data_IF_072695495955
#
_entry.id   IF_072695495955
#
_cell.length_a   1.000
_cell.length_b   1.000
_cell.length_c   1.000
_cell.angle_alpha   90.00
_cell.angle_beta   90.00
_cell.angle_gamma   90.00
#
_symmetry.space_group_name_H-M   'P 1'
#
loop_
_entity.id
_entity.type
_entity.pdbx_description
1 polymer ?
#
# COMPACT_ATOMS: atom_id res chain seq x y z
N UNK A 1 11.32 0.52 31.08
CA UNK A 1 10.84 1.46 29.40
C UNK A 1 10.72 2.44 30.19
N UNK A 2 11.84 3.57 29.92
CA UNK A 2 11.47 4.90 29.47
C UNK A 2 10.30 5.29 28.62
N UNK A 3 9.31 6.24 29.17
CA UNK A 3 8.41 7.07 28.88
C UNK A 3 8.81 7.55 26.91
N UNK A 4 9.83 7.63 27.26
CA UNK A 4 10.38 8.76 25.71
C UNK A 4 10.10 7.53 24.54
N UNK A 5 10.89 6.24 24.89
CA UNK A 5 10.97 5.33 23.97
C UNK A 5 8.96 4.62 23.25
N UNK A 6 8.57 4.97 23.86
CA UNK A 6 6.75 4.28 24.05
C UNK A 6 6.08 5.69 23.01
N UNK A 7 6.71 7.49 23.79
CA UNK A 7 6.46 8.28 22.71
C UNK A 7 7.12 8.38 21.27
N UNK A 8 8.07 7.66 21.07
CA UNK A 8 8.70 7.56 19.81
C UNK A 8 7.99 6.36 18.58
N UNK A 9 7.83 5.49 19.61
CA UNK A 9 6.66 4.39 19.12
C UNK A 9 5.33 5.16 18.55
N UNK A 10 4.94 5.65 19.02
CA UNK A 10 3.46 6.48 18.98
C UNK A 10 3.92 6.90 17.86
N UNK A 11 4.79 8.11 17.55
CA UNK A 11 5.07 8.74 16.32
C UNK A 11 5.37 7.98 15.40
N UNK A 12 6.19 7.12 15.32
CA UNK A 12 6.20 6.58 13.89
C UNK A 12 5.33 5.73 13.76
N UNK A 13 4.49 4.80 14.28
CA UNK A 13 3.03 4.30 14.09
C UNK A 13 2.05 5.64 13.58
N UNK A 14 2.04 6.70 13.78
CA UNK A 14 1.45 7.59 13.16
C UNK A 14 1.73 7.98 11.84
N UNK A 15 2.99 8.27 11.92
CA UNK A 15 3.35 8.66 10.67
C UNK A 15 3.87 7.48 9.75
N UNK A 16 3.50 6.10 10.25
CA UNK A 16 3.75 4.78 9.44
C UNK A 16 1.99 4.64 8.66
N UNK A 17 1.22 4.97 9.59
CA UNK A 17 0.09 5.42 9.42
C UNK A 17 -0.78 6.21 8.11
N UNK A 18 0.05 7.70 8.24
CA UNK A 18 -0.05 8.17 7.59
C UNK A 18 0.37 8.23 6.47
N UNK A 19 1.73 7.70 6.11
CA UNK A 19 2.07 7.26 4.81
C UNK A 19 1.37 6.17 4.44
N UNK A 20 0.52 5.06 4.74
CA UNK A 20 -0.50 3.98 4.02
C UNK A 20 -1.46 4.97 3.80
N UNK A 21 -2.15 5.85 4.37
CA UNK A 21 -3.14 6.41 3.63
C UNK A 21 -3.14 7.47 2.95
N UNK A 22 -1.45 8.28 3.24
CA UNK A 22 -0.97 8.81 1.73
C UNK A 22 -1.41 8.35 0.50
N UNK A 23 -0.49 6.83 0.07
CA UNK A 23 -0.65 6.00 -0.56
C UNK A 23 -2.14 5.39 -1.27
N UNK A 24 -3.41 5.02 -0.42
CA UNK A 24 -4.23 4.95 -0.64
C UNK A 24 -5.21 6.50 -1.52
N UNK A 25 -4.61 7.32 -1.11
CA UNK A 25 -5.40 8.72 -1.33
C UNK A 25 -4.62 9.46 -2.54
N UNK A 26 -3.20 8.83 -2.86
CA UNK A 26 -2.25 9.36 -3.85
C UNK A 26 -3.07 9.13 -5.48
N UNK A 27 -3.67 8.58 -5.68
CA UNK A 27 -4.54 8.19 -7.08
C UNK A 27 -5.23 9.47 -7.16
N UNK A 28 -6.02 9.31 -6.08
CA UNK A 28 -7.49 10.55 -6.29
C UNK A 28 -6.43 11.83 -5.95
N UNK A 29 -6.03 12.04 -5.50
CA UNK A 29 -5.03 13.63 -5.41
C UNK A 29 -4.45 14.12 -6.72
N UNK A 30 -3.57 13.16 -7.58
CA UNK A 30 -3.20 13.10 -8.49
C UNK A 30 -4.17 13.13 -9.74
N UNK A 31 -5.62 12.69 -9.87
CA UNK A 31 -6.71 12.92 -10.64
C UNK A 31 -7.21 14.08 -10.32
N UNK A 32 -7.10 14.81 -8.73
CA UNK A 32 -8.21 15.90 -9.25
C UNK A 32 -6.81 17.35 -9.42
N UNK A 33 -5.50 16.88 -8.98
CA UNK A 33 -4.71 17.73 -8.98
C UNK A 33 -4.55 17.55 -10.64
N UNK A 34 -4.44 17.30 -11.59
CA UNK A 34 -4.09 17.00 -12.97
C UNK A 34 -5.93 17.83 -13.80
N UNK A 35 -6.77 18.07 -13.02
CA UNK A 35 -7.91 18.23 -12.95
C UNK A 35 -8.43 19.52 -12.59
N UNK A 36 -7.38 20.69 -11.31
CA UNK A 36 -7.50 21.46 -10.58
C UNK A 36 -8.02 23.18 -11.98
N UNK A 37 -6.90 22.87 -12.46
CA UNK A 37 -7.09 24.30 -13.97
C UNK A 37 -7.99 24.01 -14.64
N UNK A 38 -8.60 22.83 -15.25
CA UNK A 38 -9.51 22.03 -16.41
C UNK A 38 -11.18 23.19 -15.82
N UNK A 39 -11.55 24.01 -16.73
CA UNK A 39 -12.60 24.47 -16.86
C UNK A 39 -12.96 25.19 -15.33
N UNK A 40 -12.15 25.36 -14.49
CA UNK A 40 -12.34 25.75 -13.51
C UNK A 40 -14.13 26.54 -13.21
N UNK A 41 -14.20 27.41 -13.64
CA UNK A 41 -15.22 28.21 -13.69
C UNK A 41 -16.78 27.95 -14.27
N UNK A 42 -17.02 26.62 -14.79
CA UNK A 42 -17.37 25.52 -15.62
C UNK A 42 -17.65 24.65 -15.23
N UNK A 43 -18.90 24.10 -14.88
CA UNK A 43 -19.62 22.44 -14.74
C UNK A 43 -18.75 21.81 -15.81
N UNK A 44 -18.33 20.85 -15.47
CA UNK A 44 -17.49 19.24 -16.35
C UNK A 44 -18.82 18.99 -16.83
N UNK A 45 -18.34 19.10 -18.35
CA UNK A 45 -19.56 17.95 -18.99
C UNK A 45 -19.74 16.28 -18.56
N UNK A 46 -20.62 15.64 -18.32
CA UNK A 46 -20.60 14.06 -17.61
C UNK A 46 -19.98 13.50 -18.24
N UNK A 47 -19.52 13.36 -19.86
CA UNK A 47 -18.62 12.40 -20.86
C UNK A 47 -17.37 12.36 -19.89
N UNK A 48 -16.64 13.44 -19.51
CA UNK A 48 -15.33 13.47 -18.24
C UNK A 48 -15.21 12.35 -17.90
N UNK A 49 -16.30 12.56 -16.54
CA UNK A 49 -15.98 11.22 -15.76
C UNK A 49 -15.93 10.20 -16.38
N UNK A 50 -17.03 9.71 -16.84
CA UNK A 50 -17.28 8.46 -17.62
C UNK A 50 -16.08 8.25 -18.54
N UNK A 51 -14.86 9.34 -19.43
CA UNK A 51 -13.71 8.84 -19.88
C UNK A 51 -12.86 8.24 -19.01
N UNK A 52 -13.02 8.83 -17.57
CA UNK A 52 -11.87 8.48 -16.67
C UNK A 52 -12.64 7.20 -15.98
N UNK A 53 -13.80 6.55 -15.93
CA UNK A 53 -14.42 5.44 -15.75
C UNK A 53 -14.00 4.56 -16.97
N UNK A 54 -14.15 4.78 -18.10
CA UNK A 54 -13.34 3.79 -19.17
C UNK A 54 -12.21 3.59 -19.16
N UNK A 55 -11.28 4.70 -19.07
CA UNK A 55 -10.12 4.60 -17.97
C UNK A 55 -10.04 3.07 -17.30
N UNK A 56 -10.16 3.39 -16.36
CA UNK A 56 -10.33 2.22 -15.23
C UNK A 56 -11.06 1.28 -15.55
N UNK A 57 -11.72 1.15 -16.55
CA UNK A 57 -12.11 -0.54 -17.25
C UNK A 57 -11.07 -1.11 -18.02
N UNK A 58 -10.73 -0.11 -18.88
CA UNK A 58 -8.95 -0.72 -19.78
C UNK A 58 -8.53 -0.92 -18.82
N UNK A 59 -7.89 -0.16 -17.48
CA UNK A 59 -6.78 -1.18 -16.56
C UNK A 59 -7.17 -2.56 -15.74
N UNK A 60 -8.45 -2.63 -15.55
CA UNK A 60 -9.03 -3.87 -15.45
C UNK A 60 -8.82 -4.43 -16.04
N UNK A 61 -9.24 -4.24 -17.46
CA UNK A 61 -9.05 -4.86 -18.73
C UNK A 61 -7.66 -5.78 -18.88
N UNK A 62 -7.15 -5.21 -18.79
CA UNK A 62 -5.52 -4.98 -18.82
C UNK A 62 -4.68 -5.87 -18.03
N UNK A 63 -4.99 -5.86 -16.63
CA UNK A 63 -4.44 -6.88 -15.23
C UNK A 63 -4.89 -7.88 -15.84
N UNK A 64 -6.48 -7.90 -15.85
CA UNK A 64 -6.75 -9.74 -16.84
C UNK A 64 -5.46 -10.21 -17.49
N UNK A 65 -5.51 -9.52 -18.87
CA UNK A 65 -4.36 -9.79 -19.56
C UNK A 65 -3.24 -10.37 -18.92
N UNK A 66 -2.73 -9.20 -18.49
CA UNK A 66 -1.13 -9.60 -18.14
C UNK A 66 -1.24 -10.90 -16.97
N UNK A 67 -2.33 -11.02 -16.04
CA UNK A 67 -2.31 -12.35 -15.29
C UNK A 67 -2.62 -13.59 -16.11
N UNK A 68 -2.87 -13.37 -17.34
CA UNK A 68 -3.12 -14.52 -18.47
C UNK A 68 -1.42 -14.80 -19.21
N UNK A 69 -1.40 -13.41 -19.44
CA UNK A 69 -0.57 -13.60 -20.75
C UNK A 69 1.48 -13.03 -20.04
N UNK A 70 1.67 -13.65 -18.71
CA UNK A 70 2.71 -13.99 -17.80
C UNK A 70 3.32 -12.45 -17.56
N UNK A 71 3.66 -12.12 -16.69
CA UNK A 71 4.14 -10.61 -16.17
C UNK A 71 5.07 -9.86 -16.66
N UNK A 72 5.79 -10.48 -17.60
CA UNK A 72 6.49 -9.23 -18.62
C UNK A 72 6.31 -8.37 -19.55
N UNK A 73 4.40 -8.79 -19.47
CA UNK A 73 4.13 -7.36 -20.70
C UNK A 73 3.25 -6.11 -19.49
N UNK A 74 3.85 -6.01 -18.49
CA UNK A 74 2.66 -4.91 -17.60
C UNK A 74 2.50 -3.40 -18.82
N UNK A 75 3.16 -2.94 -19.18
CA UNK A 75 2.99 -1.92 -20.12
C UNK A 75 1.15 -2.42 -20.74
N UNK A 76 0.93 -3.34 -20.82
CA UNK A 76 -0.31 -3.88 -21.69
C UNK A 76 -1.35 -2.72 -20.92
N UNK A 77 -1.19 -3.10 -19.48
CA UNK A 77 -2.42 -1.93 -18.50
C UNK A 77 -2.66 -0.86 -18.76
N UNK A 78 -1.50 -0.22 -19.11
CA UNK A 78 -1.20 1.38 -19.49
C UNK A 78 -2.26 1.72 -20.88
N UNK A 79 -1.60 0.58 -21.87
CA UNK A 79 -2.18 0.83 -23.44
C UNK A 79 -3.65 0.37 -23.10
N UNK A 80 -4.15 -0.50 -22.56
CA UNK A 80 -5.50 -0.99 -22.46
C UNK A 80 -6.08 0.21 -21.97
N UNK A 81 -5.38 0.86 -20.81
CA UNK A 81 -6.70 1.96 -20.00
C UNK A 81 -5.86 3.38 -21.26
N UNK A 82 -5.01 3.64 -21.63
CA UNK A 82 -4.79 4.53 -22.73
C UNK A 82 -6.03 4.52 -23.97
N UNK A 83 -6.23 3.37 -24.34
CA UNK A 83 -7.35 2.82 -25.47
C UNK A 83 -8.33 2.80 -25.62
N UNK A 84 -8.84 2.39 -24.21
CA UNK A 84 -10.37 2.56 -23.83
C UNK A 84 -10.58 3.98 -23.63
N UNK A 85 -9.84 4.97 -23.28
CA UNK A 85 -10.55 6.02 -22.83
C UNK A 85 -10.05 7.51 -23.95
N UNK A 86 -9.00 7.13 -24.76
CA UNK A 86 -8.80 7.61 -26.05
C UNK A 86 -10.13 7.24 -27.06
N UNK A 87 -10.38 5.75 -27.14
CA UNK A 87 -11.00 5.66 -28.47
C UNK A 87 -12.59 6.07 -27.61
N UNK A 88 -13.10 6.05 -26.54
CA UNK A 88 -14.03 6.82 -25.82
C UNK A 88 -14.23 8.53 -26.02
N UNK A 89 -12.96 9.21 -26.06
CA UNK A 89 -12.60 10.57 -25.96
C UNK A 89 -13.06 11.08 -27.24
N UNK A 90 -12.36 10.03 -28.14
CA UNK A 90 -12.31 11.08 -30.02
C UNK A 90 -14.17 10.38 -30.11
N UNK A 91 -14.46 9.59 -29.90
CA UNK A 91 -16.15 8.97 -30.50
C UNK A 91 -17.23 9.86 -29.86
N UNK A 92 -16.92 10.33 -28.10
CA UNK A 92 -17.51 11.18 -27.62
C UNK A 92 -17.48 12.92 -27.82
N UNK A 93 -16.61 13.23 -28.66
CA UNK A 93 -16.01 14.38 -28.51
C UNK A 93 -16.52 15.48 -28.12
N UNK A 94 -17.83 15.51 -29.12
CA UNK A 94 -19.13 17.07 -28.95
C UNK A 94 -19.16 16.70 -27.32
N UNK A 95 -19.65 15.61 -26.80
CA UNK A 95 -19.65 15.68 -25.50
C UNK A 95 -19.12 16.37 -24.16
N UNK A 96 -17.87 16.46 -24.60
CA UNK A 96 -16.69 16.34 -23.97
C UNK A 96 -16.39 18.05 -24.01
N UNK A 97 -16.88 18.88 -24.85
CA UNK A 97 -16.74 20.10 -24.77
C UNK A 97 -18.54 21.08 -25.15
N UNK A 98 -18.33 21.50 -23.91
CA UNK A 98 -19.31 22.61 -23.82
C UNK A 98 -19.87 23.44 -24.96
N UNK A 99 -19.51 24.13 -25.63
CA UNK A 99 -19.23 24.90 -26.50
C UNK A 99 -18.24 25.00 -27.42
N UNK A 100 -18.69 24.64 -28.59
CA UNK A 100 -18.11 25.23 -29.80
C UNK A 100 -19.14 25.00 -31.06
N UNK A 101 -20.30 26.31 -31.19
CA UNK A 101 -21.14 26.44 -32.40
C UNK A 101 -20.32 26.61 -33.65
N UNK A 102 -18.53 26.07 -33.57
CA UNK A 102 -17.76 25.93 -34.78
C UNK A 102 -17.65 24.89 -35.36
N UNK A 103 -17.55 24.68 -36.38
CA UNK A 103 -17.14 22.90 -36.86
C UNK A 103 -15.34 23.22 -36.72
N UNK A 104 -15.58 22.41 -35.58
CA UNK A 104 -13.83 22.75 -35.34
C UNK A 104 -13.62 21.04 -35.92
N UNK A 105 -12.42 21.35 -36.54
CA UNK A 105 -11.64 19.91 -37.07
C UNK A 105 -11.66 18.86 -36.01
N UNK A 106 -11.58 17.32 -36.59
CA UNK A 106 -11.31 16.28 -35.75
C UNK A 106 -9.75 16.26 -35.06
N UNK A 107 -9.20 16.81 -35.57
CA UNK A 107 -7.58 17.19 -34.52
C UNK A 107 -8.18 17.86 -32.70
N UNK A 108 -8.47 18.75 -32.59
CA UNK A 108 -8.86 19.45 -31.65
C UNK A 108 -9.29 18.55 -30.97
N UNK A 109 -10.55 17.70 -30.82
CA UNK A 109 -11.02 16.86 -30.14
C UNK A 109 -10.10 16.07 -29.57
N UNK A 110 -8.92 14.89 -30.59
CA UNK A 110 -8.54 13.90 -30.36
C UNK A 110 -7.12 14.44 -29.57
N UNK A 111 -7.04 15.56 -29.64
CA UNK A 111 -5.73 16.40 -28.79
C UNK A 111 -6.28 16.31 -27.13
N UNK A 112 -7.62 16.93 -27.01
CA UNK A 112 -8.00 16.80 -25.63
C UNK A 112 -8.69 15.77 -25.34
N UNK A 113 -9.00 14.29 -25.78
CA UNK A 113 -9.19 13.00 -25.79
C UNK A 113 -7.84 12.69 -25.05
N UNK A 114 -6.70 12.95 -25.68
CA UNK A 114 -5.26 12.16 -25.43
C UNK A 114 -4.92 13.04 -24.39
N UNK A 115 -4.92 14.25 -23.76
CA UNK A 115 -4.35 14.94 -22.47
C UNK A 115 -5.13 14.31 -21.21
N UNK A 116 -6.77 14.08 -21.98
CA UNK A 116 -7.49 13.79 -20.50
C UNK A 116 -6.96 12.31 -20.24
N UNK A 117 -6.73 11.42 -21.42
CA UNK A 117 -6.30 9.64 -21.34
C UNK A 117 -5.28 9.64 -20.01
N UNK A 118 -4.29 10.58 -20.87
CA UNK A 118 -2.73 10.53 -19.98
C UNK A 118 -3.10 10.96 -18.56
N UNK A 119 -3.75 12.13 -18.29
CA UNK A 119 -4.23 12.01 -16.80
C UNK A 119 -4.85 11.10 -16.19
N UNK A 120 -5.89 9.84 -16.97
CA UNK A 120 -6.34 8.89 -16.41
C UNK A 120 -5.02 8.12 -16.04
N UNK A 121 -4.44 7.57 -16.83
CA UNK A 121 -3.40 6.65 -16.60
C UNK A 121 -2.66 7.36 -15.82
N UNK A 122 -2.00 8.56 -15.72
CA UNK A 122 -1.10 9.12 -14.08
C UNK A 122 -1.59 9.08 -13.07
N UNK A 123 -3.22 8.89 -13.11
CA UNK A 123 -3.65 8.79 -11.54
C UNK A 123 -3.90 7.13 -11.53
N UNK A 124 -3.92 6.13 -12.49
CA UNK A 124 -3.94 4.76 -12.53
C UNK A 124 -2.66 4.27 -11.87
N UNK A 125 -1.93 4.25 -12.43
CA UNK A 125 -0.37 4.27 -12.34
C UNK A 125 -0.24 4.21 -11.14
N UNK A 126 -0.63 5.47 -10.00
CA UNK A 126 -0.31 5.36 -8.54
C UNK A 126 -1.11 4.23 -7.74
N UNK A 127 -2.33 3.95 -8.43
CA UNK A 127 -3.01 2.80 -7.52
C UNK A 127 -1.95 1.29 -7.83
N UNK A 128 -0.66 1.23 -8.69
CA UNK A 128 -0.06 0.13 -8.27
C UNK A 128 0.62 0.20 -6.78
N UNK A 129 0.98 1.46 -6.10
CA UNK A 129 1.80 1.12 -4.35
C UNK A 129 0.38 0.96 -3.37
N UNK A 130 -0.74 1.26 -3.30
CA UNK A 130 -1.37 0.58 -2.22
C UNK A 130 -1.90 -0.88 -2.93
N UNK A 131 -2.14 -1.01 -3.91
CA UNK A 131 -1.66 -2.06 -4.88
C UNK A 131 -0.55 -3.70 -4.11
N UNK A 132 0.62 -3.62 -4.53
CA UNK A 132 1.49 -4.13 -4.32
C UNK A 132 1.52 -4.32 -2.38
N UNK A 133 1.07 -3.42 -1.68
CA UNK A 133 1.04 -3.72 0.06
C UNK A 133 -0.11 -4.88 0.00
N UNK A 134 -1.31 -4.23 -0.91
CA UNK A 134 -2.71 -5.41 -0.58
C UNK A 134 -2.53 -6.90 -1.43
N UNK A 135 -1.82 -6.76 -1.98
CA UNK A 135 -1.21 -8.26 -2.95
C UNK A 135 -0.01 -9.17 -2.12
N UNK A 136 1.01 -8.25 -1.57
CA UNK A 136 2.07 -8.94 -0.30
C UNK A 136 0.86 -9.84 0.87
N UNK A 137 -0.24 -9.07 1.31
CA UNK A 137 -1.32 -9.45 1.90
C UNK A 137 -1.78 -10.50 2.04
N UNK A 138 -2.38 -10.42 0.73
CA UNK A 138 -2.91 -11.80 -0.17
C UNK A 138 -2.67 -12.85 -0.51
N UNK A 139 -1.38 -12.80 -1.12
CA UNK A 139 -0.24 -13.91 -1.22
C UNK A 139 0.01 -14.52 -0.21
N UNK A 140 -0.83 -14.16 1.43
CA UNK A 140 -0.26 -15.49 2.19
C UNK A 140 -1.61 -16.21 2.63
N UNK A 141 -2.99 -15.71 2.13
CA UNK A 141 -3.79 -16.69 2.28
C UNK A 141 -3.90 -17.90 1.06
N UNK A 142 -3.01 -17.82 0.01
CA UNK A 142 -3.62 -18.25 -1.44
C UNK A 142 -2.69 -19.60 -1.58
N UNK A 143 -3.49 -20.54 -1.53
CA UNK A 143 -3.22 -21.94 -1.79
C UNK A 143 -2.18 -22.46 -3.45
N UNK A 144 -2.19 -21.56 -4.15
CA UNK A 144 -1.66 -21.32 -5.45
C UNK A 144 -2.75 -21.96 -6.29
N UNK A 145 -4.08 -22.18 -5.85
CA UNK A 145 -5.54 -22.47 -6.79
C UNK A 145 -5.96 -21.58 -8.17
N UNK A 146 -6.62 -21.92 -9.01
CA UNK A 146 -7.72 -20.71 -9.37
C UNK A 146 -8.54 -19.57 -8.08
N UNK A 147 -8.49 -19.90 -7.36
CA UNK A 147 -9.12 -19.58 -6.19
C UNK A 147 -8.20 -18.05 -5.80
N UNK A 148 -6.77 -18.22 -6.01
CA UNK A 148 -5.82 -17.19 -5.82
C UNK A 148 -6.17 -15.97 -6.73
N UNK A 149 -6.14 -16.84 -7.90
CA UNK A 149 -6.03 -15.73 -9.08
C UNK A 149 -6.74 -14.41 -8.90
N UNK A 150 -8.59 -15.51 -8.16
CA UNK A 150 -9.74 -14.57 -8.21
C UNK A 150 -9.39 -13.91 -6.97
N UNK A 151 -8.95 -13.95 -6.21
CA UNK A 151 -8.78 -13.40 -5.01
C UNK A 151 -7.96 -12.03 -5.09
N UNK A 152 -6.49 -11.90 -5.67
CA UNK A 152 -5.67 -11.44 -6.41
C UNK A 152 -6.31 -10.05 -7.69
N UNK A 153 -7.77 -11.02 -8.38
CA UNK A 153 -7.97 -9.83 -9.03
C UNK A 153 -9.19 -9.04 -8.10
N UNK A 154 -10.18 -10.07 -7.27
CA UNK A 154 -10.73 -9.26 -6.24
C UNK A 154 -10.47 -8.21 -5.27
N UNK A 155 -9.03 -7.70 -4.91
CA UNK A 155 -8.00 -7.00 -4.09
C UNK A 155 -7.65 -6.11 -5.26
N UNK A 156 -7.22 -6.19 -6.64
CA UNK A 156 -6.97 -5.14 -7.33
C UNK A 156 -8.26 -4.27 -7.99
N UNK A 157 -9.35 -5.01 -8.28
CA UNK A 157 -10.84 -3.73 -7.93
C UNK A 157 -10.78 -3.71 -7.21
N UNK A 158 -10.70 -4.30 -5.84
CA UNK A 158 -11.28 -3.10 -4.56
C UNK A 158 -10.19 -1.94 -4.29
N UNK A 159 -8.91 -2.01 -4.48
CA UNK A 159 -7.65 -1.17 -4.15
C UNK A 159 -8.23 0.06 -5.31
N UNK A 160 -8.12 -1.15 -6.49
CA UNK A 160 -8.75 0.80 -7.34
C UNK A 160 -9.48 1.44 -7.34
N UNK A 161 -11.10 0.81 -6.97
CA UNK A 161 -12.00 1.62 -6.62
C UNK A 161 -12.12 1.79 -5.35
N UNK A 162 -11.38 1.71 -4.73
CA UNK A 162 -11.47 2.50 -2.88
C UNK A 162 -10.05 3.52 -3.17
N UNK A 163 -9.25 3.39 -4.10
CA UNK A 163 -8.19 4.35 -4.12
C UNK A 163 -8.72 5.85 -5.14
N UNK A 164 -9.52 5.43 -5.93
CA UNK A 164 -10.44 6.03 -6.84
C UNK A 164 -11.38 6.96 -6.75
N UNK A 165 -12.10 6.62 -5.32
CA UNK A 165 -13.62 6.56 -5.00
C UNK A 165 -13.47 8.60 -4.01
N UNK A 166 -12.74 8.94 -3.79
CA UNK A 166 -12.47 10.40 -3.57
C UNK A 166 -12.10 11.28 -5.08
N UNK A 167 -11.63 10.88 -6.27
CA UNK A 167 -11.71 11.16 -6.97
C UNK A 167 -12.56 11.47 -8.55
N UNK A 168 -13.39 10.45 -8.24
CA UNK A 168 -14.49 10.03 -8.80
C UNK A 168 -16.07 10.66 -7.85
N UNK A 169 -16.06 11.48 -7.04
CA UNK A 169 -16.86 11.86 -6.40
C UNK A 169 -16.39 13.67 -6.77
N UNK A 170 -15.40 13.79 -6.72
CA UNK A 170 -14.39 14.96 -7.08
C UNK A 170 -15.15 15.51 -8.42
N UNK A 171 -15.07 14.74 -9.47
CA UNK A 171 -15.13 14.80 -10.81
C UNK A 171 -16.62 14.57 -11.42
N UNK A 172 -17.70 13.94 -10.38
CA UNK A 172 -19.24 13.73 -10.55
C UNK A 172 -19.48 15.09 -9.74
N UNK A 173 -19.61 15.76 -8.56
CA UNK A 173 -19.50 16.31 -8.00
C UNK A 173 -19.37 17.99 -9.04
N UNK A 174 -17.97 18.14 -10.04
CA UNK A 174 -17.87 18.93 -10.61
C UNK A 174 -19.17 18.90 -12.00
N UNK A 175 -19.60 17.89 -12.21
CA UNK A 175 -20.96 17.98 -13.14
C UNK A 175 -21.99 18.87 -12.78
N UNK A 176 -22.31 18.97 -11.61
CA UNK A 176 -23.44 19.79 -11.28
C UNK A 176 -23.04 21.37 -10.42
N UNK A 177 -21.81 21.35 -9.88
CA UNK A 177 -21.22 22.28 -8.87
C UNK A 177 -20.25 22.86 -9.71
N UNK A 178 -19.97 24.29 -10.62
CA UNK A 178 -18.87 24.76 -10.66
C UNK A 178 -17.92 25.20 -9.54
N UNK A 179 -16.58 25.69 -9.68
CA UNK A 179 -15.72 25.88 -9.00
C UNK A 179 -15.12 24.73 -7.92
N UNK A 180 -14.08 24.91 -7.24
CA UNK A 180 -13.08 24.20 -7.25
C UNK A 180 -13.50 23.34 -5.64
N UNK A 181 -13.95 24.51 -4.85
CA UNK A 181 -13.77 24.30 -2.74
C UNK A 181 -14.94 23.07 -2.56
N UNK A 182 -16.34 23.28 -3.30
CA UNK A 182 -17.48 22.69 -3.04
C UNK A 182 -17.46 20.86 -3.39
N UNK A 183 -16.70 20.65 -4.96
CA UNK A 183 -16.61 19.38 -5.13
C UNK A 183 -15.25 18.61 -4.61
N UNK A 184 -14.84 19.66 -3.81
CA UNK A 184 -13.64 19.28 -2.97
C UNK A 184 -13.97 18.27 -1.82
N UNK A 185 -14.90 19.54 -1.37
CA UNK A 185 -15.94 19.19 0.19
C UNK A 185 -16.10 17.77 0.27
N UNK A 186 -16.88 17.45 -1.12
CA UNK A 186 -17.41 16.21 -1.51
C UNK A 186 -16.45 14.81 -1.04
N UNK A 187 -15.00 15.55 -1.92
CA UNK A 187 -14.00 14.61 -2.29
C UNK A 187 -13.46 14.29 -0.56
N UNK A 188 -13.62 15.48 0.18
CA UNK A 188 -12.55 15.01 1.24
C UNK A 188 -13.33 13.95 2.27
N UNK A 189 -14.72 14.15 1.81
CA UNK A 189 -15.97 13.35 2.82
C UNK A 189 -15.58 11.81 2.07
N UNK A 190 -15.38 11.33 1.00
CA UNK A 190 -14.38 10.48 0.49
C UNK A 190 -13.43 9.84 0.31
N UNK A 191 -12.78 10.84 0.94
CA UNK A 191 -11.11 10.63 1.64
C UNK A 191 -11.37 10.34 3.09
N UNK A 192 -12.25 10.75 4.05
CA UNK A 192 -12.79 10.09 5.15
C UNK A 192 -13.60 8.91 5.29
N UNK A 193 -13.90 8.58 4.28
CA UNK A 193 -14.58 7.28 4.36
C UNK A 193 -13.07 6.13 4.26
N UNK A 194 -12.31 6.26 3.03
CA UNK A 194 -11.66 5.44 2.74
C UNK A 194 -10.69 5.95 3.89
N UNK A 195 -10.31 6.36 4.26
CA UNK A 195 -9.14 6.51 5.77
C UNK A 195 -10.14 5.84 6.88
N UNK A 196 -10.92 5.66 7.15
CA UNK A 196 -11.87 4.44 8.00
C UNK A 196 -11.72 3.41 7.79
N UNK A 197 -12.55 3.18 6.03
CA UNK A 197 -12.06 1.55 5.37
C UNK A 197 -10.59 0.99 6.01
N UNK A 198 -9.55 1.99 5.61
CA UNK A 198 -8.35 1.48 5.41
C UNK A 198 -7.91 1.43 7.25
N UNK A 199 -8.09 2.42 7.97
CA UNK A 199 -7.43 2.00 9.22
C UNK A 199 -8.35 0.90 9.99
N UNK A 200 -9.24 0.54 9.64
CA UNK A 200 -10.42 -0.20 10.19
C UNK A 200 -9.82 -1.85 9.51
N UNK A 201 -9.44 -1.70 8.48
CA UNK A 201 -8.75 -2.97 7.94
C UNK A 201 -7.28 -3.44 8.16
N UNK A 202 -6.43 -2.62 8.34
CA UNK A 202 -5.44 -2.24 8.79
C UNK A 202 -5.09 -2.55 10.86
N UNK A 203 -6.38 -2.23 10.90
CA UNK A 203 -6.77 -2.70 12.66
C UNK A 203 -6.82 -4.33 13.05
N UNK A 204 -8.33 -4.76 12.24
CA UNK A 204 -8.33 -5.87 12.40
C UNK A 204 -7.24 -7.09 11.65
N UNK A 205 -7.10 -6.66 10.78
CA UNK A 205 -6.23 -7.69 10.24
C UNK A 205 -4.34 -7.64 10.62
N UNK A 206 -3.83 -8.64 11.10
CA UNK A 206 -2.78 -8.52 12.06
C UNK A 206 -1.60 -8.35 10.76
N UNK A 207 -1.85 -9.59 9.50
CA UNK A 207 -1.35 -9.71 8.55
C UNK A 207 -0.66 -7.98 7.85
N UNK A 208 -1.59 -7.24 7.83
CA UNK A 208 -1.66 -5.90 6.99
C UNK A 208 -0.61 -5.25 7.90
N UNK A 209 -0.74 -5.01 9.80
CA UNK A 209 0.16 -4.37 10.81
C UNK A 209 1.45 -5.22 10.86
N UNK A 210 1.76 -6.37 10.22
CA UNK A 210 2.82 -7.09 10.47
C UNK A 210 3.86 -6.30 8.86
N UNK A 211 3.48 -6.22 7.84
CA UNK A 211 3.63 -6.22 6.87
C UNK A 211 4.19 -4.71 6.76
N UNK A 212 3.28 -3.85 7.31
CA UNK A 212 3.79 -2.07 7.72
C UNK A 212 4.83 -2.29 8.45
N UNK A 213 4.96 -2.81 9.71
CA UNK A 213 6.44 -2.95 10.47
C UNK A 213 7.59 -3.80 9.49
N UNK A 214 7.31 -4.67 8.94
CA UNK A 214 8.18 -4.94 8.02
C UNK A 214 8.79 -4.02 7.45
N UNK A 215 8.03 -3.39 6.24
CA UNK A 215 8.22 -2.25 5.35
C UNK A 215 8.60 -1.03 5.94
N UNK A 216 8.28 -0.58 7.49
CA UNK A 216 9.08 0.60 8.01
C UNK A 216 10.28 -0.04 9.12
N UNK A 217 10.79 -0.92 8.59
CA UNK A 217 11.88 -1.79 8.71
C UNK A 217 12.25 -1.73 10.47
N UNK A 218 11.15 -1.75 11.50
CA UNK A 218 11.00 -2.24 12.57
C UNK A 218 10.97 -3.90 13.00
N UNK A 219 10.78 -4.70 12.29
CA UNK A 219 10.91 -5.59 11.88
C UNK A 219 11.65 -6.53 10.78
N UNK A 220 12.15 -7.56 10.62
CA UNK A 220 13.12 -8.28 9.67
C UNK A 220 13.11 -9.68 9.81
N UNK A 221 12.66 -10.49 9.13
CA UNK A 221 12.70 -11.92 8.70
C UNK A 221 13.98 -12.55 8.00
N UNK A 222 15.04 -11.74 7.53
CA UNK A 222 16.14 -11.68 7.25
C UNK A 222 17.35 -11.61 8.31
N UNK A 223 18.18 -13.02 8.22
CA UNK A 223 19.29 -12.87 9.07
C UNK A 223 20.34 -11.63 9.43
N UNK A 224 20.41 -11.38 10.18
CA UNK A 224 21.24 -10.39 10.15
C UNK A 224 22.52 -10.67 10.96
N UNK A 225 23.77 -9.96 10.29
CA UNK A 225 24.51 -9.60 11.29
C UNK A 225 25.39 -9.02 12.11
N UNK A 226 25.68 -8.70 13.64
CA UNK A 226 25.88 -7.84 14.38
C UNK A 226 27.13 -8.12 15.00
N UNK A 227 27.89 -6.55 15.17
CA UNK A 227 29.07 -6.82 15.92
C UNK A 227 28.72 -6.37 17.82
N UNK A 228 29.09 -7.44 18.56
CA UNK A 228 28.52 -7.21 19.92
C UNK A 228 29.72 -6.40 20.28
N UNK A 229 29.21 -5.35 21.18
CA UNK A 229 30.22 -4.16 21.64
C UNK A 229 29.94 -4.57 23.26
N UNK A 230 29.18 -4.83 23.96
CA UNK A 230 29.14 -5.55 25.31
C UNK A 230 29.27 -7.01 25.54
N UNK A 231 30.60 -7.33 26.13
CA UNK A 231 30.79 -8.77 26.68
C UNK A 231 29.85 -8.94 27.33
N UNK A 232 29.14 -8.37 28.03
CA UNK A 232 27.81 -9.27 28.70
C UNK A 232 26.88 -9.60 28.19
N UNK A 233 26.64 -9.47 27.05
CA UNK A 233 25.25 -9.26 26.35
C UNK A 233 25.54 -10.78 25.51
N UNK A 234 27.02 -11.40 25.25
CA UNK A 234 27.43 -12.56 25.00
C UNK A 234 26.29 -14.15 25.56
N UNK A 235 26.66 -14.19 27.06
CA UNK A 235 25.71 -14.96 27.68
C UNK A 235 24.51 -14.81 27.87
N UNK A 236 23.74 -13.69 27.77
CA UNK A 236 22.25 -13.59 27.10
C UNK A 236 22.09 -14.25 25.62
N UNK A 237 22.46 -13.95 25.03
CA UNK A 237 22.37 -14.51 23.12
C UNK A 237 22.31 -15.83 23.65
N UNK A 238 23.85 -16.34 23.81
CA UNK A 238 23.91 -17.67 24.06
C UNK A 238 22.87 -18.67 24.71
N UNK A 239 22.52 -17.78 25.77
CA UNK A 239 21.24 -18.40 26.29
C UNK A 239 19.98 -18.28 25.91
N UNK A 240 19.91 -17.46 25.10
CA UNK A 240 18.27 -17.52 24.26
C UNK A 240 18.82 -18.24 22.84
N UNK A 241 19.67 -18.61 22.76
CA UNK A 241 20.07 -19.81 21.33
C UNK A 241 20.51 -19.18 19.78
N UNK A 242 20.83 -17.23 20.39
CA UNK A 242 21.31 -16.89 19.16
C UNK A 242 22.68 -17.05 18.71
N UNK A 243 22.68 -17.65 17.23
CA UNK A 243 24.21 -18.07 17.18
C UNK A 243 25.16 -16.80 17.28
N UNK A 244 25.93 -17.08 18.20
CA UNK A 244 27.48 -16.20 18.55
C UNK A 244 28.78 -16.44 17.56
N UNK A 245 29.47 -15.77 17.19
CA UNK A 245 30.64 -16.19 16.22
C UNK A 245 31.89 -15.81 17.35
N UNK A 246 32.77 -15.79 17.92
CA UNK A 246 34.09 -15.58 17.89
C UNK A 246 35.36 -15.24 17.31
N UNK A 247 35.19 -14.16 17.03
CA UNK A 247 36.26 -13.76 15.55
C UNK A 247 37.12 -12.82 16.22
N UNK A 248 38.54 -12.97 15.83
CA UNK A 248 40.02 -12.86 16.88
C UNK A 248 39.98 -11.20 16.95
N UNK A 249 39.27 -10.03 16.16
CA UNK A 249 39.18 -9.06 16.72
C UNK A 249 37.44 -8.50 17.35
N UNK A 250 36.67 -8.60 17.18
CA UNK A 250 35.00 -8.75 17.43
C UNK A 250 34.32 -10.06 17.25
N UNK A 251 33.30 -10.31 18.34
CA UNK A 251 32.51 -11.34 18.56
C UNK A 251 31.25 -10.65 17.68
N UNK A 252 30.55 -11.59 16.32
CA UNK A 252 29.62 -11.51 15.88
C UNK A 252 28.33 -11.67 16.17
N UNK A 253 27.03 -11.40 16.49
CA UNK A 253 26.13 -11.94 16.75
C UNK A 253 25.11 -12.49 14.94
N UNK A 254 24.41 -13.82 15.05
CA UNK A 254 23.63 -13.87 13.83
C UNK A 254 22.17 -13.94 14.12
N UNK A 255 21.06 -12.72 13.42
CA UNK A 255 19.83 -13.77 14.39
C UNK A 255 18.92 -12.81 13.50
N UNK A 256 17.51 -12.47 13.69
CA UNK A 256 16.26 -12.01 13.21
C UNK A 256 16.03 -10.47 14.30
N UNK A 257 15.60 -9.96 13.43
CA UNK A 257 15.33 -8.46 14.45
C UNK A 257 13.76 -8.72 14.16
N UNK A 258 13.34 -9.22 15.46
CA UNK A 258 11.73 -9.28 15.72
C UNK A 258 11.00 -8.04 16.08
N UNK A 259 11.86 -6.97 16.60
CA UNK A 259 11.39 -5.67 16.99
C UNK A 259 13.09 -5.10 17.20
N UNK A 260 12.73 -3.54 16.21
CA UNK A 260 14.31 -2.56 16.16
C UNK A 260 13.79 -1.22 16.60
N UNK A 261 13.75 -0.56 17.02
CA UNK A 261 13.03 0.73 17.26
C UNK A 261 13.50 1.60 18.67
N UNK A 262 13.62 3.18 18.45
CA UNK A 262 14.24 3.66 19.35
C UNK A 262 15.36 3.58 19.77
N UNK A 263 16.92 2.55 19.30
CA UNK A 263 17.57 2.25 19.89
C UNK A 263 17.77 0.80 20.42
N UNK A 264 16.68 0.41 20.45
CA UNK A 264 16.37 -1.01 21.24
C UNK A 264 15.84 -2.11 20.22
N UNK A 265 16.77 -3.53 20.28
CA UNK A 265 16.76 -4.26 19.66
C UNK A 265 16.00 -5.61 20.46
N UNK A 266 15.23 -6.28 19.55
CA UNK A 266 14.77 -7.39 20.04
C UNK A 266 15.34 -8.39 19.26
N UNK A 267 16.89 -9.25 19.66
CA UNK A 267 17.30 -10.24 18.32
C UNK A 267 16.73 -11.88 18.77
N UNK A 268 16.36 -12.30 17.62
CA UNK A 268 15.62 -13.85 18.14
C UNK A 268 16.64 -15.15 17.29
N UNK A 269 16.12 -16.02 17.93
CA UNK A 269 16.81 -16.71 17.03
C UNK A 269 16.63 -17.45 15.72
N UNK A 270 15.19 -17.52 15.38
CA UNK A 270 14.64 -17.96 14.69
C UNK A 270 13.46 -16.76 14.01
N UNK A 271 12.96 -17.17 12.78
CA UNK A 271 12.68 -15.79 11.47
C UNK A 271 11.23 -16.04 13.05
N UNK A 272 10.12 -15.03 12.45
CA UNK A 272 9.13 -14.48 13.21
C UNK A 272 7.89 -14.93 12.03
N UNK A 273 6.78 -15.46 11.85
CA UNK A 273 5.46 -15.61 11.43
C UNK A 273 4.36 -15.06 12.37
N UNK A 274 4.02 -14.30 12.38
CA UNK A 274 2.93 -13.35 12.51
C UNK A 274 1.11 -14.27 12.87
N UNK A 275 1.42 -15.13 11.42
CA UNK A 275 0.02 -15.80 11.36
C UNK A 275 -0.01 -16.56 12.82
N UNK A 276 1.38 -17.52 13.46
CA UNK A 276 1.14 -18.14 14.49
C UNK A 276 0.65 -17.59 15.95
N UNK A 277 0.42 -16.26 15.46
CA UNK A 277 0.25 -15.33 16.52
C UNK A 277 -0.81 -14.30 16.75
N UNK A 278 -1.65 -14.55 15.45
CA UNK A 278 -2.96 -14.47 15.39
C UNK A 278 -3.85 -14.01 16.56
N UNK A 279 -4.98 -13.84 16.67
CA UNK A 279 -5.85 -13.40 17.65
C UNK A 279 -7.06 -14.92 17.09
N UNK A 280 -6.92 -15.85 15.83
CA UNK A 280 -7.08 -16.66 16.09
C UNK A 280 -6.69 -17.46 16.49
N UNK A 281 -5.21 -17.83 15.96
CA UNK A 281 -4.38 -18.33 16.60
C UNK A 281 -4.35 -18.57 18.14
N UNK A 282 -4.11 -18.00 19.18
CA UNK A 282 -4.92 -17.52 20.46
C UNK A 282 -5.43 -18.36 20.92
N UNK A 283 -6.38 -17.97 19.72
CA UNK A 283 -8.26 -18.33 20.59
C UNK A 283 -8.39 -20.17 20.13
N UNK A 284 -7.49 -20.69 19.53
CA UNK A 284 -7.49 -21.94 18.67
C UNK A 284 -6.38 -23.13 19.84
N UNK A 285 -5.44 -21.57 20.27
CA UNK A 285 -4.47 -22.76 21.51
C UNK A 285 -5.17 -22.78 23.20
N UNK A 286 -5.67 -21.57 23.05
CA UNK A 286 -6.67 -21.51 24.32
C UNK A 286 -7.60 -22.80 23.93
N UNK A 287 -8.38 -22.97 22.87
CA UNK A 287 -9.65 -24.45 22.97
C UNK A 287 -8.68 -25.16 22.82
N UNK A 288 -7.74 -25.76 22.09
CA UNK A 288 -6.58 -26.77 22.47
C UNK A 288 -6.33 -26.84 23.86
N UNK A 289 -6.01 -26.06 24.81
CA UNK A 289 -5.21 -26.08 25.75
C UNK A 289 -4.04 -26.01 25.51
N UNK A 290 -3.34 -25.76 24.45
CA UNK A 290 -1.95 -26.04 24.09
C UNK A 290 -1.42 -24.29 24.64
N UNK A 291 0.03 -24.56 25.10
CA UNK A 291 0.91 -22.93 25.64
C UNK A 291 0.64 -21.81 24.35
N UNK A 292 0.30 -20.28 25.12
CA UNK A 292 0.24 -19.40 24.26
C UNK A 292 1.17 -19.35 23.14
N UNK A 293 0.60 -19.42 22.24
CA UNK A 293 1.99 -19.15 21.24
C UNK A 293 2.49 -18.02 20.92
N UNK A 294 1.52 -16.65 21.55
CA UNK A 294 2.97 -15.58 21.97
C UNK A 294 4.13 -15.45 23.05
N UNK A 295 3.82 -16.91 24.13
CA UNK A 295 4.80 -17.12 24.96
C UNK A 295 5.97 -17.43 24.00
N UNK A 296 5.63 -18.64 23.34
CA UNK A 296 6.76 -19.71 22.99
C UNK A 296 7.30 -19.38 21.97
N UNK A 297 6.26 -18.18 21.06
CA UNK A 297 7.74 -17.18 19.72
C UNK A 297 7.99 -16.25 20.98
N UNK A 298 8.06 -15.77 21.64
CA UNK A 298 9.18 -14.75 22.57
C UNK A 298 9.97 -16.03 23.75
N UNK A 299 10.07 -16.57 23.34
CA UNK A 299 10.57 -17.75 23.69
C UNK A 299 12.47 -17.91 22.98
N UNK A 300 13.51 -17.35 23.29
CA UNK A 300 14.72 -17.74 22.36
C UNK A 300 14.88 -16.05 22.18
N UNK A 301 14.59 -15.10 22.45
CA UNK A 301 14.68 -13.58 21.93
C UNK A 301 15.28 -12.55 22.93
N UNK A 302 16.39 -12.21 22.90
CA UNK A 302 17.40 -11.02 23.74
C UNK A 302 17.00 -9.85 23.15
N UNK A 303 16.62 -8.81 24.33
CA UNK A 303 16.73 -7.37 24.12
C UNK A 303 18.43 -6.81 24.05
N UNK A 304 18.50 -6.08 23.45
CA UNK A 304 19.62 -5.43 23.11
C UNK A 304 19.64 -3.70 22.69
N UNK A 305 20.50 -3.02 23.51
CA UNK A 305 20.73 -1.51 23.50
C UNK A 305 21.75 -1.33 21.79
N UNK A 306 21.25 -0.08 21.12
CA UNK A 306 22.50 0.58 20.20
C UNK A 306 23.97 0.22 20.87
N UNK A 307 23.85 0.73 21.87
CA UNK A 307 25.14 0.86 22.85
C UNK A 307 26.27 -0.76 22.79
N UNK A 308 25.00 -1.78 22.75
CA UNK A 308 25.50 -3.53 22.99
C UNK A 308 25.66 -3.70 21.88
N UNK A 309 24.82 -3.97 20.93
CA UNK A 309 24.85 -4.59 19.34
C UNK A 309 25.08 -3.41 18.46
N UNK A 310 25.72 -3.21 17.61
CA UNK A 310 25.68 -2.66 16.28
C UNK A 310 25.51 -3.43 14.85
N UNK A 311 24.70 -3.18 13.71
CA UNK A 311 24.22 -3.87 13.12
C UNK A 311 25.53 -3.53 12.10
N UNK A 312 26.04 -5.10 11.32
CA UNK A 312 26.75 -4.75 10.18
C UNK A 312 26.43 -5.49 8.59
N UNK A 313 26.37 -3.95 8.08
CA UNK A 313 25.54 -4.05 6.70
C UNK A 313 26.83 -4.89 5.96
N UNK A 314 26.73 -5.93 5.21
CA UNK A 314 27.51 -6.76 4.21
C UNK A 314 26.87 -6.38 3.12
#
# INVERSE_FOLDING_TARGET
MSGSGLIFLFIAAMLIAVAVLLQFIAPSLLLISTMWNYRQERTLPKAVPRLFLCATIGWLAGFVLVVELDTSHVWIMFVMAFLAAFSFGVYNGRSLDVSQNGGERLPIHAIHAGGLALAAIFALTATSIPLLITLHIAERYADGGWLEKLLVFAVFIGTTAVSLLPAIMYLNARTWRPGFYQPLKLASLGAFLLSYIVVSGAALFVPVSSTVMRLAGIYSNEQQSFQILQPSLTAALDAAGVPTHKGEKTNIATGYVRYGFGGIRLLCRQPFDPSLVSADAIKLAQKNKTPDPTMLAGSGCVQAMSSELRPLRM
#
